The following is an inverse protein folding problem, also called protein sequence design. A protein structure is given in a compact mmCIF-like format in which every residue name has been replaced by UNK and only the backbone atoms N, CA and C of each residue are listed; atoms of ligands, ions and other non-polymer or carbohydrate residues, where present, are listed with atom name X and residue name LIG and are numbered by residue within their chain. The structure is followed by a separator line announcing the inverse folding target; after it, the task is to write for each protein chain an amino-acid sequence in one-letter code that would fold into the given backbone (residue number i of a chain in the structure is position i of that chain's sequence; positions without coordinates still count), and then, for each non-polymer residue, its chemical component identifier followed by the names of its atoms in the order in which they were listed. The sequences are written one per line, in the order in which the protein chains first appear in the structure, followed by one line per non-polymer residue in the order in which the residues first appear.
data_IF_255258848475
#
_entry.id   IF_255258848475
#
_cell.length_a   1.000
_cell.length_b   1.000
_cell.length_c   1.000
_cell.angle_alpha   90.00
_cell.angle_beta   90.00
_cell.angle_gamma   90.00
#
_symmetry.space_group_name_H-M   'P 1'
#
loop_
_entity.id
_entity.type
_entity.pdbx_description
1 polymer ?
#
# COMPACT_ATOMS: atom_id res chain seq x y z
N UNK A 1 6.22 -4.63 5.65
CA UNK A 1 6.64 -4.92 4.40
C UNK A 1 7.45 -4.29 3.47
N UNK A 2 8.60 -4.32 3.18
CA UNK A 2 9.80 -3.04 2.45
C UNK A 2 11.12 -3.79 1.91
N UNK A 3 11.37 -2.94 0.86
CA UNK A 3 12.83 -3.40 -0.11
C UNK A 3 13.66 -2.29 0.20
N UNK A 4 14.56 -2.76 1.02
CA UNK A 4 16.16 -2.13 1.17
C UNK A 4 16.91 -2.06 -0.04
N UNK A 5 16.80 -2.81 -1.23
CA UNK A 5 17.30 -2.75 -2.06
C UNK A 5 16.87 -1.43 -3.08
N UNK A 6 16.03 -0.88 -2.45
CA UNK A 6 15.23 0.24 -3.06
C UNK A 6 15.41 1.83 -2.32
N UNK A 7 16.51 2.91 -2.92
CA UNK A 7 16.71 3.56 -2.39
C UNK A 7 15.88 4.79 -1.53
N UNK A 8 14.68 4.98 -2.02
CA UNK A 8 12.96 5.55 -2.04
C UNK A 8 12.56 4.66 -0.59
N UNK A 9 12.57 3.79 -0.77
CA UNK A 9 12.02 2.82 0.24
C UNK A 9 12.40 2.63 1.98
N UNK A 10 13.89 2.79 1.94
CA UNK A 10 14.32 3.37 3.27
C UNK A 10 13.57 4.65 3.94
N UNK A 11 13.68 5.72 3.07
CA UNK A 11 12.85 6.65 3.27
C UNK A 11 11.46 6.57 3.56
N UNK A 12 11.05 5.97 3.16
CA UNK A 12 9.05 5.62 3.12
C UNK A 12 9.18 4.78 4.31
N UNK A 13 10.07 3.39 4.77
CA UNK A 13 10.13 2.90 5.83
C UNK A 13 10.23 3.66 7.14
N UNK A 14 10.91 4.38 6.89
CA UNK A 14 11.37 5.20 8.47
C UNK A 14 10.10 6.55 8.57
N UNK A 15 9.71 6.87 7.58
CA UNK A 15 8.05 7.83 8.18
C UNK A 15 7.00 6.80 8.57
N UNK A 16 6.99 5.84 8.20
CA UNK A 16 6.48 5.15 8.90
C UNK A 16 6.69 4.16 10.00
N UNK A 17 7.89 4.50 10.73
CA UNK A 17 8.72 3.68 11.41
C UNK A 17 7.95 4.91 12.85
N UNK A 18 8.34 6.30 11.93
CA UNK A 18 8.02 7.22 13.47
C UNK A 18 6.39 7.76 13.41
N UNK A 19 5.54 7.37 12.42
CA UNK A 19 4.30 7.24 12.37
C UNK A 19 3.74 6.13 13.70
N UNK A 20 3.86 4.31 12.91
CA UNK A 20 4.20 3.64 14.26
C UNK A 20 4.41 3.85 15.84
N UNK A 21 5.36 5.13 15.49
CA UNK A 21 5.84 5.29 17.45
C UNK A 21 4.98 6.14 17.88
N UNK A 22 4.49 7.32 17.36
CA UNK A 22 3.78 7.93 17.57
C UNK A 22 2.13 7.39 18.13
N UNK A 23 1.98 6.29 17.30
CA UNK A 23 0.71 5.84 17.92
C UNK A 23 1.14 4.34 19.01
N UNK A 24 2.22 4.48 19.28
CA UNK A 24 2.28 3.58 20.25
C UNK A 24 2.58 2.31 20.11
N UNK A 25 2.68 1.52 18.71
CA UNK A 25 2.71 0.89 17.73
C UNK A 25 3.87 0.05 18.03
N UNK A 26 4.22 -1.54 18.16
CA UNK A 26 5.18 -2.33 18.04
C UNK A 26 5.35 -2.50 16.44
N UNK A 27 6.20 -2.49 16.30
CA UNK A 27 6.84 -2.55 14.32
C UNK A 27 7.39 -3.88 14.34
N UNK A 28 7.07 -4.42 13.37
CA UNK A 28 8.04 -5.20 13.01
C UNK A 28 8.43 -5.02 11.20
N UNK A 29 9.94 -4.93 11.32
CA UNK A 29 11.02 -4.89 10.05
C UNK A 29 10.54 -6.20 9.00
N UNK A 30 10.02 -6.25 7.75
CA UNK A 30 10.01 -7.16 7.01
C UNK A 30 10.69 -6.59 5.73
N UNK A 31 11.88 -6.43 5.60
CA UNK A 31 12.50 -6.46 4.38
C UNK A 31 13.00 -7.63 3.71
N UNK A 32 12.80 -7.11 2.34
CA UNK A 32 12.71 -8.31 1.20
C UNK A 32 13.69 -7.84 0.25
N UNK A 33 14.74 -8.17 0.02
CA UNK A 33 15.60 -7.42 -1.29
C UNK A 33 15.14 -8.43 -2.55
N UNK A 34 14.70 -9.77 -2.48
CA UNK A 34 14.46 -10.83 -3.60
C UNK A 34 13.02 -11.40 -3.47
N UNK A 35 12.76 -11.62 -4.89
CA UNK A 35 11.49 -12.10 -4.79
C UNK A 35 11.18 -13.40 -4.22
N UNK A 36 12.15 -14.20 -3.76
CA UNK A 36 12.54 -15.69 -2.55
C UNK A 36 12.64 -15.54 -1.23
N UNK A 37 13.25 -14.30 -0.70
CA UNK A 37 13.25 -13.97 0.35
C UNK A 37 11.62 -13.42 0.84
N UNK A 38 10.26 -13.16 0.02
CA UNK A 38 8.76 -12.82 0.41
C UNK A 38 8.39 -13.85 1.38
N UNK A 39 8.64 -15.59 1.09
CA UNK A 39 7.50 -15.95 1.70
C UNK A 39 8.30 -15.91 3.40
N UNK A 40 9.65 -16.15 3.47
CA UNK A 40 10.20 -16.22 5.08
C UNK A 40 10.02 -14.82 5.41
N UNK A 41 10.19 -13.68 4.91
CA UNK A 41 9.51 -12.45 5.35
C UNK A 41 8.31 -12.22 5.76
N UNK A 42 7.11 -13.00 5.14
CA UNK A 42 5.66 -13.36 5.34
C UNK A 42 5.42 -14.40 6.37
N UNK A 43 6.28 -15.07 6.63
CA UNK A 43 6.18 -16.08 7.36
C UNK A 43 6.78 -15.49 9.22
N UNK A 44 7.50 -15.26 9.15
CA UNK A 44 8.23 -14.10 10.26
C UNK A 44 6.76 -13.41 10.81
N UNK A 45 6.08 -12.73 9.84
CA UNK A 45 4.84 -12.30 10.21
C UNK A 45 3.94 -12.75 11.15
N UNK A 46 3.69 -13.97 11.06
CA UNK A 46 2.95 -14.84 11.35
C UNK A 46 3.55 -15.36 12.96
N UNK A 47 4.88 -15.90 12.97
CA UNK A 47 5.89 -16.26 13.92
C UNK A 47 5.27 -15.37 15.37
N UNK A 48 6.11 -14.01 14.56
CA UNK A 48 5.95 -12.74 16.04
C UNK A 48 4.37 -12.15 15.52
N UNK A 49 3.41 -13.18 15.28
CA UNK A 49 2.02 -12.36 15.75
C UNK A 49 1.76 -10.68 15.17
N UNK A 50 2.24 -10.15 14.07
CA UNK A 50 1.63 -9.02 13.53
C UNK A 50 0.44 -9.21 13.51
N UNK A 51 -0.24 -8.00 13.77
CA UNK A 51 -1.29 -7.70 14.08
C UNK A 51 -2.34 -7.36 12.44
N UNK A 52 -1.80 -6.70 11.75
CA UNK A 52 -1.81 -6.25 10.37
C UNK A 52 -0.22 -6.31 9.65
N UNK A 53 0.02 -6.05 8.21
CA UNK A 53 0.41 -5.70 7.42
C UNK A 53 0.53 -4.42 6.50
N UNK A 54 1.64 -3.58 6.35
CA UNK A 54 2.01 -2.10 5.82
C UNK A 54 2.59 -2.69 4.84
N UNK A 55 2.55 -2.61 3.58
CA UNK A 55 3.36 -3.07 2.01
C UNK A 55 3.65 -1.69 1.73
N UNK A 56 4.87 -0.89 1.60
CA UNK A 56 5.44 0.25 1.16
C UNK A 56 5.42 -0.38 -0.37
N UNK A 57 5.86 0.45 -0.98
CA UNK A 57 5.32 0.55 -2.83
C UNK A 57 6.96 0.00 -3.21
N UNK A 58 6.91 -0.35 -4.13
CA UNK A 58 8.47 -1.55 -4.29
C UNK A 58 7.94 -1.88 -5.81
N UNK A 59 8.69 -1.99 -6.52
CA UNK A 59 8.24 -2.30 -7.86
C UNK A 59 8.32 -4.01 -7.95
N UNK A 60 9.70 -4.46 -7.24
CA UNK A 60 9.38 -6.00 -6.81
C UNK A 60 8.13 -6.81 -6.30
N UNK A 61 7.28 -5.49 -5.55
CA UNK A 61 5.93 -6.00 -5.34
C UNK A 61 4.80 -6.02 -6.48
N UNK A 62 4.91 -5.61 -7.18
CA UNK A 62 3.99 -5.46 -8.04
C UNK A 62 3.72 -6.22 -8.66
N UNK A 63 4.52 -7.35 -9.33
CA UNK A 63 4.76 -8.96 -9.93
C UNK A 63 4.46 -9.72 -8.95
N UNK A 64 4.70 -9.58 -7.45
CA UNK A 64 4.80 -10.62 -6.24
C UNK A 64 2.73 -10.27 -5.49
N UNK A 65 2.59 -9.08 -6.25
CA UNK A 65 1.00 -8.64 -4.86
C UNK A 65 0.07 -10.18 -5.05
N UNK A 66 -0.24 -11.06 -5.81
CA UNK A 66 -1.05 -12.05 -5.83
C UNK A 66 -0.44 -12.65 -4.46
N UNK A 67 0.57 -13.02 -4.45
CA UNK A 67 1.09 -13.94 -3.38
C UNK A 67 0.77 -12.89 -2.21
N UNK A 68 1.37 -12.32 -1.98
CA UNK A 68 0.79 -11.00 -0.63
C UNK A 68 -0.52 -11.44 -0.68
N UNK A 69 -1.18 -10.58 -1.63
CA UNK A 69 -2.72 -11.17 -1.34
C UNK A 69 -3.22 -12.27 -0.77
N UNK A 70 -2.62 -13.53 -1.38
CA UNK A 70 -2.95 -14.69 -1.05
C UNK A 70 -2.85 -15.19 0.23
N UNK A 71 -1.59 -14.96 0.34
CA UNK A 71 -0.63 -15.28 1.68
C UNK A 71 -1.32 -14.43 2.97
N UNK A 72 -1.78 -13.09 2.78
CA UNK A 72 -2.82 -12.54 4.00
C UNK A 72 -4.21 -12.68 4.14
N UNK A 73 -4.87 -13.09 2.91
CA UNK A 73 -6.03 -13.77 3.24
C UNK A 73 -6.09 -15.67 3.96
N UNK A 74 -5.45 -16.07 3.55
CA UNK A 74 -4.98 -17.22 4.21
C UNK A 74 -4.73 -17.09 6.05
N UNK A 75 -4.20 -16.30 6.24
CA UNK A 75 -3.48 -16.18 7.38
C UNK A 75 -4.34 -14.66 8.08
N UNK A 76 -5.26 -14.42 7.69
CA UNK A 76 -6.86 -13.65 8.10
C UNK A 76 -5.73 -12.19 8.57
N UNK A 77 -4.72 -11.51 7.87
CA UNK A 77 -4.19 -10.80 8.41
C UNK A 77 -4.58 -9.27 7.85
N UNK A 78 -4.99 -8.21 8.29
CA UNK A 78 -5.50 -7.33 7.61
C UNK A 78 -4.03 -6.54 6.89
N UNK A 79 -4.62 -6.12 6.33
CA UNK A 79 -3.96 -5.26 4.69
C UNK A 79 -3.33 -4.12 4.41
N UNK A 80 -2.32 -2.99 4.22
CA UNK A 80 -2.50 -1.70 3.75
C UNK A 80 -1.99 -1.61 2.61
N UNK A 81 -2.57 -1.76 1.65
CA UNK A 81 -1.60 -1.30 0.08
C UNK A 81 -1.07 -0.21 -0.79
N UNK A 82 -0.20 0.04 -1.12
CA UNK A 82 0.17 1.23 -1.70
C UNK A 82 -0.44 1.48 -2.85
N UNK A 83 -1.36 0.70 -3.67
CA UNK A 83 -1.73 1.01 -4.88
C UNK A 83 -3.37 0.54 -4.69
N UNK A 84 -4.27 1.13 -5.27
CA UNK A 84 -5.59 0.08 -5.46
C UNK A 84 -5.98 -0.93 -6.05
N UNK A 85 -4.99 -1.18 -7.11
CA UNK A 85 -5.14 -2.41 -8.00
C UNK A 85 -4.80 -3.93 -7.27
N UNK A 86 -4.31 -3.61 -5.88
CA UNK A 86 -3.85 -4.64 -4.56
C UNK A 86 -5.24 -5.54 -4.21
N UNK A 87 -6.13 -3.84 -3.70
CA UNK A 87 -7.40 -4.14 -3.51
C UNK A 87 -8.14 -4.58 -4.39
N UNK A 88 -8.14 -3.84 -5.23
CA UNK A 88 -9.19 -4.93 -6.51
C UNK A 88 -8.65 -6.61 -6.87
N UNK A 89 -7.52 -7.17 -6.76
CA UNK A 89 -6.92 -8.60 -6.32
C UNK A 89 -7.02 -8.98 -5.21
N UNK A 90 -8.14 -8.33 -4.57
CA UNK A 90 -8.15 -9.64 -2.75
C UNK A 90 -7.53 -8.42 -1.82
N UNK A 91 -6.55 -7.81 -1.84
CA UNK A 91 -6.49 -6.90 -0.92
C UNK A 91 -7.35 -6.66 0.08
N UNK A 92 -7.04 -6.30 1.33
CA UNK A 92 -8.01 -5.62 2.36
C UNK A 92 -8.42 -3.87 1.41
N UNK A 93 -7.28 -3.21 1.81
CA UNK A 93 -7.49 -1.81 1.57
C UNK A 93 -6.57 -0.80 1.28
N UNK A 94 -6.15 0.15 0.34
CA UNK A 94 -5.53 1.68 0.37
C UNK A 94 -5.70 2.62 -0.09
N UNK A 95 -4.69 3.62 0.70
CA UNK A 95 -4.42 5.05 0.34
C UNK A 95 -3.77 5.32 0.02
N UNK A 96 -4.37 5.99 -1.17
CA UNK A 96 -2.76 6.08 -2.18
C UNK A 96 -3.16 7.19 -3.45
N UNK A 97 -2.68 7.89 -4.31
CA UNK A 97 -3.06 8.83 -5.38
C UNK A 97 -3.40 8.14 -6.57
N UNK A 98 -4.30 8.67 -6.80
CA UNK A 98 -5.12 8.64 -8.17
C UNK A 98 -4.31 8.19 -8.90
N UNK A 99 -3.73 7.28 -9.52
CA UNK A 99 -2.60 7.30 -10.43
C UNK A 99 -3.01 7.65 -12.32
N UNK A 100 -4.82 7.52 -12.40
CA UNK A 100 -5.31 8.34 -13.59
C UNK A 100 -5.23 9.38 -13.68
N UNK A 101 -5.49 10.06 -12.32
CA UNK A 101 -5.32 11.65 -12.65
C UNK A 101 -4.19 12.11 -12.14
N UNK A 102 -3.10 11.65 -11.78
CA UNK A 102 -1.57 12.04 -11.85
C UNK A 102 -1.16 11.50 -13.82
N UNK A 103 -1.76 11.10 -14.03
CA UNK A 103 -1.09 10.64 -15.85
C UNK A 103 -2.09 11.93 -16.51
N UNK A 104 -3.50 12.47 -16.10
CA UNK A 104 -3.80 13.08 -16.65
C UNK A 104 -3.11 14.96 -16.61
N UNK A 105 -2.79 15.14 -15.55
CA UNK A 105 -2.44 15.87 -15.07
C UNK A 105 -0.54 15.99 -15.88
N UNK A 106 -0.12 15.06 -15.45
CA UNK A 106 1.53 14.59 -16.43
C UNK A 106 1.13 15.09 -18.18
N UNK A 107 -0.14 15.11 -19.11
CA UNK A 107 -0.32 15.33 -19.89
C UNK A 107 -0.53 16.74 -20.24
N UNK A 108 -0.77 17.60 -18.93
CA UNK A 108 -0.83 18.86 -19.27
C UNK A 108 0.26 19.24 -18.83
N UNK A 109 1.19 18.76 -18.18
CA UNK A 109 3.00 18.60 -17.37
C UNK A 109 3.50 19.32 -18.81
N UNK A 110 3.39 18.24 -19.75
CA UNK A 110 4.12 18.02 -21.03
C UNK A 110 3.62 19.11 -22.06
N UNK A 111 2.45 19.17 -21.75
CA UNK A 111 2.01 20.34 -23.05
C UNK A 111 2.75 21.70 -22.75
N UNK A 112 2.85 22.17 -21.44
CA UNK A 112 3.20 23.36 -21.10
C UNK A 112 4.72 23.12 -21.53
N UNK A 113 5.47 22.12 -21.05
CA UNK A 113 6.80 21.79 -21.04
C UNK A 113 7.22 22.33 -22.62
N UNK A 114 6.59 21.69 -23.31
CA UNK A 114 6.60 21.77 -24.86
C UNK A 114 6.72 23.14 -25.61
N UNK A 115 5.81 24.03 -24.78
CA UNK A 115 5.44 25.35 -24.92
C UNK A 115 6.79 26.45 -24.01
N UNK A 116 7.53 25.32 -23.80
CA UNK A 116 8.67 26.46 -23.11
C UNK A 116 8.67 26.53 -22.18
N UNK A 117 7.25 26.12 -21.21
CA UNK A 117 7.42 26.72 -19.57
C UNK A 117 8.61 25.81 -18.79
N UNK A 118 9.27 26.30 -17.59
CA UNK A 118 10.02 25.65 -16.70
C UNK A 118 9.19 25.77 -15.18
N UNK A 119 8.60 24.09 -15.01
CA UNK A 119 7.75 23.95 -13.93
C UNK A 119 8.14 23.35 -12.89
N UNK A 120 7.53 23.79 -11.70
CA UNK A 120 8.05 23.36 -10.54
C UNK A 120 8.10 21.69 -10.55
N UNK A 121 8.30 20.79 -9.43
CA UNK A 121 7.41 19.60 -9.27
C UNK A 121 6.13 19.06 -8.64
N UNK A 122 5.50 19.13 -9.24
CA UNK A 122 3.80 18.94 -8.56
C UNK A 122 3.79 17.16 -7.70
N UNK A 123 2.88 17.99 -6.47
CA UNK A 123 2.33 16.39 -5.84
C UNK A 123 1.25 16.32 -6.22
N UNK A 124 1.02 15.05 -5.87
CA UNK A 124 -0.95 14.30 -6.29
C UNK A 124 -1.92 14.99 -5.07
N UNK A 125 -2.80 15.84 -5.72
CA UNK A 125 -3.77 16.03 -4.80
C UNK A 125 -4.81 15.52 -4.81
N UNK A 126 -5.39 14.20 -5.54
CA UNK A 126 -5.76 13.58 -5.08
C UNK A 126 -6.03 12.15 -4.72
N UNK A 127 -6.35 11.70 -3.89
CA UNK A 127 -6.13 10.05 -2.86
C UNK A 127 -7.12 9.42 -3.25
N UNK A 128 -7.27 8.12 -2.95
CA UNK A 128 -8.32 7.53 -3.33
C UNK A 128 -8.12 6.49 -1.52
N UNK A 129 -9.32 6.34 -0.70
CA UNK A 129 -8.98 4.88 0.21
C UNK A 129 -10.04 4.08 -0.19
N UNK A 130 -9.68 2.88 -0.65
CA UNK A 130 -10.30 2.02 -1.14
C UNK A 130 -10.53 0.93 -0.14
N UNK A 131 -11.40 0.22 0.09
CA UNK A 131 -11.79 -0.90 1.11
C UNK A 131 -12.12 -2.00 0.01
N UNK A 132 -12.12 -3.42 0.54
CA UNK A 132 -12.33 -4.65 -0.14
C UNK A 132 -13.13 -5.20 1.11
N UNK A 133 -14.42 -4.90 1.15
CA UNK A 133 -15.72 -5.59 2.40
C UNK A 133 -15.72 -7.22 2.28
N UNK A 134 -15.71 -7.60 0.73
CA UNK A 134 -15.37 -9.14 0.48
C UNK A 134 -14.10 -9.67 1.47
N UNK A 135 -13.24 -9.00 1.46
CA UNK A 135 -11.63 -9.34 2.15
C UNK A 135 -11.87 -9.09 3.41
N UNK A 136 -12.98 -8.56 3.90
CA UNK A 136 -12.87 -7.81 5.36
C UNK A 136 -13.77 -9.08 5.85
N UNK A 137 -14.58 -9.34 5.56
CA UNK A 137 -15.97 -10.52 5.80
C UNK A 137 -15.00 -11.91 5.88
N UNK A 138 -13.81 -12.32 4.90
CA UNK A 138 -12.73 -13.35 4.76
C UNK A 138 -11.89 -13.39 6.06
N UNK A 139 -11.59 -12.71 6.55
CA UNK A 139 -10.51 -12.20 7.27
C UNK A 139 -11.29 -11.81 8.72
N UNK A 140 -12.70 -12.08 8.89
CA UNK A 140 -13.08 -11.81 9.90
C UNK A 140 -13.20 -10.22 10.61
N UNK A 141 -12.53 -9.46 10.15
CA UNK A 141 -12.19 -8.34 10.41
C UNK A 141 -13.81 -7.39 9.98
N UNK A 142 -14.83 -6.27 11.09
CA UNK A 142 -15.68 -5.37 10.84
C UNK A 142 -15.31 -3.90 10.75
N UNK A 143 -15.42 -3.35 9.53
CA UNK A 143 -14.93 -2.14 9.90
C UNK A 143 -16.14 -1.06 9.75
N UNK A 144 -15.46 -0.31 10.48
CA UNK A 144 -16.70 0.55 11.43
C UNK A 144 -17.43 1.50 9.79
N UNK A 145 -18.93 1.96 10.24
CA UNK A 145 -19.31 2.20 9.62
C UNK A 145 -18.85 4.36 8.95
N UNK A 146 -18.49 4.97 10.08
CA UNK A 146 -18.01 5.95 9.68
C UNK A 146 -16.43 6.04 9.21
N UNK A 147 -15.51 4.95 8.85
CA UNK A 147 -14.38 4.65 7.97
C UNK A 147 -15.07 4.16 6.68
N UNK A 148 -16.23 3.48 6.90
CA UNK A 148 -16.43 3.10 4.96
C UNK A 148 -17.16 4.26 4.66
N UNK A 149 -17.90 5.01 5.15
CA UNK A 149 -18.49 6.28 4.73
C UNK A 149 -17.18 7.41 4.07
N UNK A 150 -16.20 7.45 4.72
CA UNK A 150 -14.78 7.61 3.98
C UNK A 150 -13.97 7.51 3.14
N UNK A 151 -14.70 6.34 2.42
CA UNK A 151 -13.74 5.22 1.50
C UNK A 151 -14.48 5.88 0.27
N UNK A 152 -13.74 6.65 -1.00
CA UNK A 152 -14.15 6.95 -1.96
C UNK A 152 -14.53 5.43 -3.17
N UNK A 153 -14.21 4.43 -2.45
CA UNK A 153 -14.58 3.04 -3.03
C UNK A 153 -14.81 1.74 -2.25
N UNK A 154 -15.79 1.45 -2.41
CA UNK A 154 -16.13 -0.14 -1.68
C UNK A 154 -15.98 -0.74 -2.29
N UNK A 155 -15.47 -1.92 -2.19
CA UNK A 155 -15.59 -3.01 -3.64
C UNK A 155 -16.43 -4.32 -2.26
N UNK A 156 -17.53 -4.22 -2.79
CA UNK A 156 -18.46 -5.41 -2.14
C UNK A 156 -18.85 -6.68 -2.81
#
# INVERSE_FOLDING_TARGET
LWSPAEPGNARNFKETEVAAQSLRLKRLSLGVRTPDELDNALQSSIKDRAGALIIIRSPAYTSTGERIVDFAAKNRLPTMFPEKFFVEAGGLMSYAPNIADNFRRAATYVDKILKGAKLPVEQPMKFDLVINLKTAKQIGLTIPPNVLARADRVIR
#
